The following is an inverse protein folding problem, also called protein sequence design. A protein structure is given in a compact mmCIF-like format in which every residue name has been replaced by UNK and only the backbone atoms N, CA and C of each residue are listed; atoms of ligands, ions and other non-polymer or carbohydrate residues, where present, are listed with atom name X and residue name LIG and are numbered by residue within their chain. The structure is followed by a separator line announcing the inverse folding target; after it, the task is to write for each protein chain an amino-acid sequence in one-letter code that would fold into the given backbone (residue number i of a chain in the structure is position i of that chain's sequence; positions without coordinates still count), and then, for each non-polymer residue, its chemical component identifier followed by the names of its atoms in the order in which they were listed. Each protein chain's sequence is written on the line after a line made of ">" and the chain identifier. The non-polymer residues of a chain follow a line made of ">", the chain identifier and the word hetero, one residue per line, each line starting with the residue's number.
data_IF_911960402471
#
_entry.id   IF_911960402471
#
_cell.length_a   1.000
_cell.length_b   1.000
_cell.length_c   1.000
_cell.angle_alpha   90.00
_cell.angle_beta   90.00
_cell.angle_gamma   90.00
#
_symmetry.space_group_name_H-M   'P 1'
#
loop_
_entity.id
_entity.type
_entity.pdbx_description
1 polymer ?
#
# COMPACT_ATOMS: atom_id res chain seq x y z
N UNK A 1 13.26 8.54 -1.93
CA UNK A 1 12.50 9.32 -1.06
C UNK A 1 10.92 8.61 -1.79
N UNK A 2 9.69 8.68 -0.92
CA UNK A 2 8.73 7.91 -0.97
C UNK A 2 7.86 9.21 -1.31
N UNK A 3 6.88 9.23 -2.77
CA UNK A 3 6.24 10.45 -3.59
C UNK A 3 4.99 10.10 -2.47
N UNK A 4 4.30 11.40 -2.04
CA UNK A 4 3.11 11.70 -1.57
C UNK A 4 2.29 11.69 -2.44
N UNK A 5 2.40 11.64 -3.62
CA UNK A 5 0.98 11.63 -4.71
C UNK A 5 0.99 10.11 -5.49
N UNK A 6 1.97 9.25 -5.39
CA UNK A 6 2.12 8.03 -6.05
C UNK A 6 2.03 6.81 -5.48
N UNK A 7 1.77 6.01 -5.64
CA UNK A 7 1.57 4.41 -4.51
C UNK A 7 2.79 3.79 -5.16
N UNK A 8 3.82 3.52 -4.08
CA UNK A 8 4.66 2.70 -3.82
C UNK A 8 3.86 0.98 -4.48
N UNK A 9 4.55 0.14 -4.86
CA UNK A 9 4.21 -1.33 -5.30
C UNK A 9 5.50 -2.18 -5.23
N UNK A 10 6.80 -1.82 -4.73
CA UNK A 10 8.00 -2.55 -4.78
C UNK A 10 7.40 -3.03 -3.47
N UNK A 11 7.78 -4.35 -3.60
CA UNK A 11 8.10 -5.34 -2.45
C UNK A 11 9.20 -5.52 -1.65
N UNK A 12 9.94 -4.98 -2.24
CA UNK A 12 11.28 -4.54 -1.52
C UNK A 12 11.15 -3.31 -0.35
N UNK A 13 10.36 -3.01 -0.58
CA UNK A 13 10.04 -1.80 0.44
C UNK A 13 9.54 -2.71 2.34
N UNK A 14 8.96 -3.37 1.47
CA UNK A 14 8.04 -4.33 3.13
C UNK A 14 9.16 -5.26 3.85
N UNK A 15 8.38 -5.35 5.36
CA UNK A 15 9.61 -6.28 6.05
C UNK A 15 9.47 -7.56 5.18
N UNK A 16 10.72 -8.55 5.74
CA UNK A 16 10.96 -9.78 5.38
C UNK A 16 9.94 -10.63 5.35
N UNK A 17 9.40 -10.50 6.20
CA UNK A 17 7.78 -11.87 6.57
C UNK A 17 7.12 -11.45 5.27
N UNK A 18 6.84 -10.10 5.35
CA UNK A 18 5.50 -9.75 4.57
C UNK A 18 6.08 -9.81 2.91
N UNK A 19 7.38 -9.91 2.83
CA UNK A 19 8.18 -9.72 1.16
C UNK A 19 7.89 -11.45 1.29
N UNK A 20 7.64 -12.61 1.77
CA UNK A 20 8.40 -13.40 1.89
C UNK A 20 6.25 -14.32 1.57
N UNK A 21 5.03 -14.05 2.62
CA UNK A 21 3.88 -13.63 2.32
C UNK A 21 3.33 -13.57 0.85
N UNK A 22 3.74 -12.16 0.78
CA UNK A 22 3.48 -11.63 -0.94
C UNK A 22 3.62 -13.15 -2.05
N UNK A 23 5.23 -13.19 -1.64
CA UNK A 23 5.44 -13.92 -3.06
C UNK A 23 4.94 -15.29 -2.70
N UNK A 24 4.03 -15.64 -1.95
CA UNK A 24 3.78 -17.15 -1.41
C UNK A 24 1.93 -17.01 -1.85
N UNK A 25 1.54 -15.74 -1.71
CA UNK A 25 0.22 -15.45 -2.23
C UNK A 25 -0.01 -15.72 -3.41
N UNK A 26 1.10 -14.72 -4.32
CA UNK A 26 1.35 -15.08 -5.36
C UNK A 26 1.78 -16.68 -6.27
N UNK A 27 2.07 -16.90 -5.34
CA UNK A 27 2.43 -18.84 -6.10
C UNK A 27 0.64 -19.33 -6.06
N UNK A 28 0.38 -19.02 -4.77
CA UNK A 28 -0.63 -19.76 -4.36
C UNK A 28 -2.06 -19.44 -5.46
N UNK A 29 -2.11 -18.50 -5.57
CA UNK A 29 -3.27 -17.85 -6.36
C UNK A 29 -2.92 -17.98 -7.91
N UNK A 30 -1.68 -18.41 -8.74
CA UNK A 30 -1.45 -18.73 -9.60
C UNK A 30 -1.70 -20.17 -9.85
N UNK A 31 -1.18 -21.49 -9.02
CA UNK A 31 -1.72 -22.56 -9.00
C UNK A 31 -3.44 -22.48 -8.98
N UNK A 32 -3.99 -21.65 -8.08
CA UNK A 32 -5.82 -21.60 -8.27
C UNK A 32 -6.26 -21.12 -9.43
N UNK A 33 -5.14 -20.89 -10.95
CA UNK A 33 -5.63 -20.29 -12.15
C UNK A 33 -6.06 -18.84 -11.72
N UNK A 34 -5.74 -18.31 -10.47
CA UNK A 34 -5.72 -16.59 -10.34
C UNK A 34 -4.85 -16.11 -11.23
N UNK A 35 -5.02 -15.32 -11.90
CA UNK A 35 -3.34 -14.56 -13.01
C UNK A 35 -3.16 -13.62 -12.68
N UNK A 36 -4.76 -12.78 -12.40
CA UNK A 36 -4.57 -11.36 -13.24
C UNK A 36 -4.45 -10.49 -11.83
N UNK A 37 -4.10 -10.89 -10.79
CA UNK A 37 -3.60 -10.18 -9.42
C UNK A 37 -2.15 -9.55 -9.33
N UNK A 38 -2.34 -7.80 -8.88
CA UNK A 38 -1.20 -7.17 -8.44
C UNK A 38 -1.50 -6.74 -6.95
N UNK A 39 0.35 -6.04 -6.73
CA UNK A 39 -0.32 -5.12 -5.08
C UNK A 39 -0.43 -4.06 -5.35
N UNK A 40 -1.24 -2.67 -4.89
CA UNK A 40 -1.99 -1.62 -5.16
C UNK A 40 -0.98 -0.77 -4.52
N UNK A 41 -0.55 -0.94 -3.32
CA UNK A 41 0.35 -0.75 -2.57
C UNK A 41 0.98 -0.67 -1.09
N UNK A 42 2.22 -0.62 -1.20
CA UNK A 42 3.31 -1.04 -0.32
C UNK A 42 3.64 -0.32 0.85
N UNK A 43 4.99 0.29 0.84
CA UNK A 43 4.86 1.15 1.75
C UNK A 43 4.19 2.70 1.69
N UNK A 44 4.03 3.05 2.87
CA UNK A 44 3.41 4.45 2.84
C UNK A 44 4.18 5.25 4.20
N UNK A 45 4.69 6.01 3.21
CA UNK A 45 5.32 7.19 4.65
C UNK A 45 4.13 8.06 5.43
N UNK A 46 4.80 8.60 6.51
CA UNK A 46 3.58 9.28 7.82
C UNK A 46 3.18 10.27 6.72
N UNK A 47 4.03 11.18 5.55
CA UNK A 47 3.69 12.24 4.77
C UNK A 47 2.62 12.23 4.55
N UNK A 48 2.77 10.66 3.32
CA UNK A 48 1.97 10.36 2.42
C UNK A 48 0.02 10.03 3.49
N UNK A 49 0.74 9.52 4.10
CA UNK A 49 -0.87 9.03 4.98
C UNK A 49 -1.50 10.58 5.62
N UNK A 50 -0.31 11.41 5.88
CA UNK A 50 -1.06 12.90 5.96
C UNK A 50 -1.87 13.49 5.49
N UNK A 51 -1.39 13.30 3.98
CA UNK A 51 -1.44 13.80 2.41
C UNK A 51 -3.28 13.21 2.00
N UNK A 52 -3.13 11.70 2.23
CA UNK A 52 -4.43 10.94 2.12
C UNK A 52 -5.16 11.42 3.01
N UNK A 53 -5.26 11.55 4.17
CA UNK A 53 -6.30 12.01 5.60
C UNK A 53 -6.91 12.96 5.22
N UNK A 54 -5.58 14.11 4.75
CA UNK A 54 -6.78 15.65 4.50
C UNK A 54 -7.41 15.36 3.37
N UNK A 55 -7.61 14.30 2.31
CA UNK A 55 -8.92 14.38 1.27
C UNK A 55 -9.91 14.27 1.82
N UNK A 56 -11.19 14.90 1.48
CA UNK A 56 -11.98 14.99 1.73
C UNK A 56 -12.53 15.75 3.19
N UNK A 57 -11.13 16.63 3.54
CA UNK A 57 -11.36 17.52 4.75
C UNK A 57 -10.85 18.43 5.41
N UNK A 58 -9.66 18.96 4.81
CA UNK A 58 -9.12 19.77 4.07
C UNK A 58 -8.54 20.23 3.04
N UNK A 59 -8.19 19.35 2.07
CA UNK A 59 -8.06 19.10 0.93
C UNK A 59 -9.34 18.20 -0.14
N UNK A 60 -9.47 19.24 -1.29
CA UNK A 60 -10.70 18.66 -1.96
C UNK A 60 -11.11 16.69 -2.50
N UNK A 61 -11.54 16.21 -2.74
CA UNK A 61 -11.98 14.73 -2.98
C UNK A 61 -12.51 13.58 -2.23
N UNK A 62 -12.72 12.48 -2.43
CA UNK A 62 -12.90 11.84 -1.35
C UNK A 62 -12.31 10.81 -0.32
N UNK A 63 -13.11 11.08 0.60
CA UNK A 63 -12.48 10.49 1.72
C UNK A 63 -11.93 8.79 1.66
N UNK A 64 -10.25 8.39 1.47
CA UNK A 64 -10.05 8.00 0.93
C UNK A 64 -9.35 6.71 2.23
N UNK A 65 -8.49 7.29 3.49
CA UNK A 65 -8.55 6.38 4.38
C UNK A 65 -9.23 7.33 6.08
N UNK A 66 -9.31 6.31 6.71
CA UNK A 66 -9.82 7.44 8.28
C UNK A 66 -8.98 7.35 9.20
N UNK A 67 -7.86 6.51 8.94
CA UNK A 67 -6.96 6.94 10.52
C UNK A 67 -5.34 8.10 9.68
N UNK A 68 -4.79 8.49 10.75
CA UNK A 68 -3.55 8.80 10.62
C UNK A 68 -2.40 7.75 11.10
N UNK A 69 -2.62 6.90 11.87
CA UNK A 69 -1.63 5.64 12.04
C UNK A 69 -2.36 4.56 11.28
N UNK A 70 -1.39 4.30 10.00
CA UNK A 70 -1.68 3.35 9.34
C UNK A 70 -0.45 2.17 9.36
N UNK A 71 -0.29 1.03 9.29
CA UNK A 71 0.42 -0.16 9.31
C UNK A 71 1.19 -0.30 7.74
N UNK A 72 1.28 0.61 7.03
CA UNK A 72 1.90 0.77 6.15
C UNK A 72 3.12 1.78 6.59
N UNK A 73 3.16 2.37 7.32
CA UNK A 73 4.33 2.17 8.29
C UNK A 73 5.47 1.65 8.28
N UNK A 74 7.05 1.57 8.71
CA UNK A 74 7.67 0.69 9.05
C UNK A 74 6.93 -0.11 10.18
#
# INVERSE_FOLDING_TARGET
>A
MTSITTTCRDISELLPVSQAACRLLFQKCFKAGIKNIFITETYRSQERQKYLYAQGRTRPGQIVTWTLDSNHKP
#
